data_IF_239543729242
#
_entry.id   IF_239543729242
#
_cell.length_a   1.000
_cell.length_b   1.000
_cell.length_c   1.000
_cell.angle_alpha   90.00
_cell.angle_beta   90.00
_cell.angle_gamma   90.00
#
_symmetry.space_group_name_H-M   'P 1'
#
loop_
_entity.id
_entity.type
_entity.pdbx_description
1 polymer ?
#
# COMPACT_ATOMS: atom_id res chain seq x y z
N UNK A 1 -20.29 -0.65 -40.53
CA UNK A 1 -20.61 -1.40 -39.32
C UNK A 1 -20.35 -0.66 -37.86
N UNK A 2 -20.92 0.40 -37.24
CA UNK A 2 -20.24 0.82 -36.29
C UNK A 2 -20.76 -0.40 -35.15
N UNK A 3 -19.88 -0.64 -34.52
CA UNK A 3 -19.60 -1.87 -33.27
C UNK A 3 -20.59 -1.30 -32.34
N UNK A 4 -21.80 -2.01 -32.01
CA UNK A 4 -22.77 -2.06 -30.60
C UNK A 4 -21.85 -1.37 -29.59
N UNK A 5 -21.94 -0.64 -29.29
CA UNK A 5 -21.77 -0.01 -27.98
C UNK A 5 -22.78 -1.21 -27.21
N UNK A 6 -21.97 -1.63 -26.18
CA UNK A 6 -22.87 -2.43 -24.97
C UNK A 6 -23.17 -1.17 -24.49
N UNK A 7 -24.41 -1.67 -23.69
CA UNK A 7 -25.52 -1.13 -22.85
C UNK A 7 -24.81 -0.71 -21.42
N UNK A 8 -24.87 0.40 -21.07
CA UNK A 8 -23.83 0.44 -19.79
C UNK A 8 -24.75 -0.33 -18.66
N UNK A 9 -23.64 -1.03 -17.91
CA UNK A 9 -24.27 -1.89 -16.86
C UNK A 9 -23.99 -0.50 -15.73
N UNK A 10 -25.86 -0.45 -15.06
CA UNK A 10 -25.76 0.53 -14.38
C UNK A 10 -24.69 -0.21 -13.36
N UNK A 11 -23.97 1.54 -12.55
CA UNK A 11 -22.89 1.90 -11.55
C UNK A 11 -23.40 1.40 -10.66
N UNK A 12 -22.99 0.00 -10.23
CA UNK A 12 -23.19 -0.08 -8.72
C UNK A 12 -22.40 0.30 -7.89
N UNK A 13 -23.01 1.19 -7.53
CA UNK A 13 -21.63 2.10 -6.19
C UNK A 13 -21.44 0.77 -4.89
N UNK A 14 -20.19 0.56 -4.91
CA UNK A 14 -19.81 -0.26 -3.59
C UNK A 14 -20.59 0.12 -2.16
N UNK A 15 -20.57 1.67 -2.11
CA UNK A 15 -21.17 2.31 -1.17
C UNK A 15 -22.64 1.57 -0.54
N UNK A 16 -23.01 1.49 -1.19
CA UNK A 16 -24.84 0.69 -1.16
C UNK A 16 -24.80 -0.59 -0.43
N UNK A 17 -23.53 -1.49 -0.33
CA UNK A 17 -23.44 -2.48 0.12
C UNK A 17 -22.79 -2.58 1.67
N UNK A 18 -21.64 -1.21 1.48
CA UNK A 18 -20.16 -1.76 2.53
C UNK A 18 -21.17 -0.57 3.55
N UNK A 19 -20.38 -0.78 5.25
CA UNK A 19 -20.55 0.32 5.85
C UNK A 19 -19.32 -0.29 6.90
N UNK A 20 -19.09 0.73 8.01
CA UNK A 20 -18.06 0.34 9.08
C UNK A 20 -19.06 0.30 10.14
N UNK A 21 -18.68 -0.98 10.72
CA UNK A 21 -18.84 -1.39 11.88
C UNK A 21 -18.38 -0.68 13.44
N UNK A 22 -19.30 -1.20 14.11
CA UNK A 22 -18.57 -0.65 15.54
C UNK A 22 -17.30 -0.81 16.16
N UNK A 23 -16.77 -1.75 15.36
CA UNK A 23 -15.27 -2.83 15.78
C UNK A 23 -14.12 -1.94 14.61
N UNK A 24 -14.77 -1.27 13.54
CA UNK A 24 -13.77 -0.39 12.51
C UNK A 24 -13.85 -0.92 11.32
N UNK A 25 -14.58 -2.24 11.26
CA UNK A 25 -14.23 -2.68 9.56
C UNK A 25 -15.26 -2.88 8.96
N UNK A 26 -14.84 -2.79 7.90
CA UNK A 26 -15.62 -2.84 6.20
C UNK A 26 -16.60 -4.18 6.47
N UNK A 27 -18.05 -3.93 6.58
CA UNK A 27 -19.04 -5.00 6.62
C UNK A 27 -20.10 -4.75 6.13
N UNK A 28 -21.13 -5.87 5.27
CA UNK A 28 -22.42 -5.80 5.01
C UNK A 28 -23.13 -6.66 5.57
N UNK A 29 -24.43 -6.07 5.52
CA UNK A 29 -25.38 -6.96 6.61
C UNK A 29 -26.52 -7.54 5.27
N UNK A 30 -27.02 -8.71 5.62
CA UNK A 30 -28.10 -9.54 5.01
C UNK A 30 -29.14 -8.62 4.40
N UNK A 31 -29.69 -7.29 5.42
CA UNK A 31 -30.49 -6.90 4.68
C UNK A 31 -30.27 -6.35 3.16
N UNK A 32 -29.05 -5.57 3.21
CA UNK A 32 -28.39 -4.79 2.20
C UNK A 32 -28.04 -5.76 1.04
N UNK A 33 -27.65 -7.36 1.39
CA UNK A 33 -27.50 -8.26 0.63
C UNK A 33 -28.91 -8.93 -0.12
N UNK A 34 -29.97 -8.62 0.70
CA UNK A 34 -31.62 -8.90 0.13
C UNK A 34 -31.58 -7.97 -1.00
N UNK A 35 -31.73 -6.61 -0.68
CA UNK A 35 -32.01 -5.54 -1.70
C UNK A 35 -30.97 -5.42 -2.70
N UNK A 36 -29.82 -5.70 -2.47
CA UNK A 36 -28.99 -5.69 -3.40
C UNK A 36 -29.27 -7.32 -4.56
N UNK A 37 -29.29 -8.07 -4.18
CA UNK A 37 -29.37 -8.82 -4.84
C UNK A 37 -31.55 -9.40 -5.49
N UNK A 38 -32.26 -8.58 -4.83
CA UNK A 38 -33.76 -8.48 -4.83
C UNK A 38 -34.21 -10.03 -4.44
N UNK A 39 -33.72 -10.49 -3.22
CA UNK A 39 -34.03 -11.71 -2.39
C UNK A 39 -34.67 -11.44 -1.28
N UNK A 40 -35.69 -12.17 -1.08
CA UNK A 40 -36.27 -12.05 0.33
C UNK A 40 -35.06 -12.25 1.31
N UNK A 41 -35.12 -10.94 2.34
CA UNK A 41 -34.37 -11.17 3.45
C UNK A 41 -34.52 -12.53 4.13
N UNK A 42 -35.81 -13.77 4.39
CA UNK A 42 -35.62 -14.69 4.93
C UNK A 42 -35.14 -15.64 4.41
N UNK A 43 -34.92 -15.55 2.96
CA UNK A 43 -34.06 -16.63 1.94
C UNK A 43 -32.82 -16.16 2.47
N UNK A 44 -31.65 -15.20 2.55
CA UNK A 44 -30.86 -14.59 2.71
C UNK A 44 -30.49 -15.45 4.01
N UNK A 45 -31.32 -14.98 5.56
CA UNK A 45 -31.15 -15.44 6.58
C UNK A 45 -30.98 -17.13 6.73
N UNK A 46 -31.77 -18.35 6.02
CA UNK A 46 -31.96 -19.45 5.86
C UNK A 46 -30.51 -19.81 5.28
N UNK A 47 -30.24 -19.09 4.58
CA UNK A 47 -28.90 -19.32 3.05
C UNK A 47 -27.28 -18.64 3.65
N UNK A 48 -27.47 -18.15 4.70
CA UNK A 48 -26.66 -18.43 5.69
C UNK A 48 -26.45 -19.03 6.83
N UNK A 49 -27.30 -19.70 7.35
CA UNK A 49 -27.72 -20.67 8.41
C UNK A 49 -27.94 -21.50 7.77
N UNK A 50 -27.40 -22.20 6.53
CA UNK A 50 -27.55 -23.62 5.55
C UNK A 50 -26.18 -23.00 5.11
N UNK A 51 -24.97 -22.53 5.14
CA UNK A 51 -23.59 -22.94 4.48
C UNK A 51 -22.84 -23.72 5.18
N UNK A 52 -22.08 -24.55 4.17
CA UNK A 52 -21.84 -25.79 4.59
C UNK A 52 -20.40 -25.09 4.41
N UNK A 53 -20.11 -24.86 6.02
CA UNK A 53 -18.52 -24.19 5.83
C UNK A 53 -17.88 -24.46 7.47
N UNK A 54 -16.96 -24.40 7.56
CA UNK A 54 -16.54 -24.76 9.20
C UNK A 54 -16.75 -23.75 10.26
N UNK A 55 -16.88 -24.12 11.42
CA UNK A 55 -17.43 -23.37 12.19
C UNK A 55 -16.45 -21.97 12.54
N UNK A 56 -15.55 -22.82 12.61
CA UNK A 56 -14.10 -21.56 12.68
C UNK A 56 -14.16 -20.03 11.23
N UNK A 57 -15.00 -20.69 10.35
CA UNK A 57 -14.90 -19.62 9.43
C UNK A 57 -16.27 -18.78 9.11
N UNK A 58 -17.31 -19.46 10.34
CA UNK A 58 -18.83 -19.32 10.22
C UNK A 58 -18.73 -18.11 11.15
N UNK A 59 -18.14 -17.90 12.76
CA UNK A 59 -17.63 -17.53 13.25
C UNK A 59 -17.03 -16.01 13.12
N UNK A 60 -15.66 -16.38 12.13
CA UNK A 60 -15.26 -15.08 12.21
C UNK A 60 -16.37 -14.17 10.56
N UNK A 61 -16.36 -14.83 10.03
CA UNK A 61 -17.67 -13.88 9.05
C UNK A 61 -18.87 -13.34 9.05
N UNK A 62 -19.60 -14.10 10.00
CA UNK A 62 -20.83 -14.59 10.41
C UNK A 62 -21.43 -13.57 12.02
N UNK A 63 -21.75 -12.10 12.23
CA UNK A 63 -22.14 -11.51 13.43
C UNK A 63 -24.09 -11.75 13.46
N UNK A 64 -24.18 -12.35 14.14
CA UNK A 64 -26.06 -12.16 14.63
C UNK A 64 -25.86 -11.11 15.29
N UNK A 65 -26.89 -10.07 14.71
CA UNK A 65 -27.68 -8.61 15.43
C UNK A 65 -28.79 -8.79 15.05
N UNK A 66 -29.48 -8.08 16.47
CA UNK A 66 -30.75 -7.55 16.20
C UNK A 66 -30.86 -6.34 15.68
N UNK A 67 -32.13 -6.01 14.90
CA UNK A 67 -32.49 -4.48 14.06
C UNK A 67 -33.58 -4.19 14.07
N UNK A 68 -33.91 -2.69 14.76
CA UNK A 68 -35.31 -2.69 14.99
C UNK A 68 -35.37 -2.51 13.29
N UNK A 69 -37.14 -3.12 12.83
CA UNK A 69 -37.31 -2.94 11.65
C UNK A 69 -39.11 -2.50 11.94
N UNK A 70 -39.10 -1.56 11.15
CA UNK A 70 -40.82 -0.73 11.21
C UNK A 70 -41.53 -1.55 9.53
N UNK A 71 -42.52 -1.92 10.30
CA UNK A 71 -43.83 -2.79 9.62
C UNK A 71 -44.83 -2.10 9.79
N UNK A 72 -45.32 -0.84 9.00
CA UNK A 72 -46.53 0.08 9.43
C UNK A 72 -46.14 0.73 10.60
N UNK A 73 -47.05 0.48 11.40
CA UNK A 73 -47.22 1.41 12.84
C UNK A 73 -46.32 0.40 14.19
N UNK A 74 -45.91 -0.57 13.49
CA UNK A 74 -45.27 -1.77 14.75
C UNK A 74 -43.65 -1.78 14.08
N UNK A 75 -43.23 -1.73 15.58
CA UNK A 75 -41.63 -2.04 15.23
C UNK A 75 -41.23 -2.92 15.96
N UNK A 76 -40.34 -3.79 15.24
CA UNK A 76 -40.15 -5.09 15.98
C UNK A 76 -38.66 -5.24 15.81
N UNK A 77 -38.13 -5.98 16.74
CA UNK A 77 -36.72 -6.73 16.20
C UNK A 77 -36.24 -7.70 15.16
N UNK A 78 -35.79 -7.47 14.37
CA UNK A 78 -35.41 -8.61 12.88
C UNK A 78 -34.32 -8.98 13.35
N UNK A 79 -33.64 -10.50 13.07
CA UNK A 79 -32.44 -10.86 13.28
C UNK A 79 -32.02 -10.66 11.83
N UNK A 80 -30.68 -9.91 11.95
CA UNK A 80 -29.82 -9.33 10.71
C UNK A 80 -28.64 -10.11 10.99
N UNK A 81 -27.48 -10.39 10.04
CA UNK A 81 -26.08 -10.74 10.00
C UNK A 81 -25.55 -9.64 9.64
N UNK A 82 -24.79 -9.20 10.16
CA UNK A 82 -23.46 -8.12 10.00
C UNK A 82 -22.21 -9.88 9.20
N UNK A 83 -21.62 -9.32 7.95
CA UNK A 83 -20.92 -10.02 7.15
C UNK A 83 -19.53 -9.54 6.97
N UNK A 84 -18.01 -10.40 7.04
CA UNK A 84 -17.03 -9.36 6.31
C UNK A 84 -17.48 -9.81 4.87
N UNK A 85 -16.08 -8.92 4.35
CA UNK A 85 -16.00 -9.31 3.14
C UNK A 85 -15.94 -10.50 2.20
N UNK A 86 -15.34 -11.53 2.92
CA UNK A 86 -15.00 -13.24 2.72
C UNK A 86 -16.53 -13.68 2.88
N UNK A 87 -17.25 -13.02 3.97
CA UNK A 87 -18.46 -14.07 4.58
C UNK A 87 -19.22 -13.68 3.41
N UNK A 88 -19.37 -12.15 3.37
CA UNK A 88 -20.24 -11.79 1.55
C UNK A 88 -19.74 -12.43 0.33
N UNK A 89 -18.52 -12.50 -0.09
CA UNK A 89 -18.24 -13.23 -1.17
C UNK A 89 -18.71 -14.91 -1.16
N UNK A 90 -18.34 -15.38 -0.01
CA UNK A 90 -18.98 -16.90 0.08
C UNK A 90 -20.38 -17.56 -0.17
N UNK A 91 -21.11 -16.26 0.47
CA UNK A 91 -22.32 -16.10 0.21
C UNK A 91 -23.23 -16.48 -1.24
N UNK A 92 -22.25 -15.21 -1.91
CA UNK A 92 -22.75 -15.20 -3.05
C UNK A 92 -22.35 -15.74 -4.33
N UNK A 93 -20.97 -16.69 -3.80
CA UNK A 93 -20.84 -17.69 -4.57
C UNK A 93 -21.65 -18.58 -5.22
N UNK A 94 -22.64 -18.75 -3.44
CA UNK A 94 -24.12 -19.61 -3.89
C UNK A 94 -24.68 -19.46 -4.51
N UNK A 95 -25.07 -18.16 -5.19
CA UNK A 95 -26.20 -17.33 -5.73
C UNK A 95 -26.15 -17.40 -6.87
N UNK A 96 -27.50 -17.54 -7.67
CA UNK A 96 -27.43 -17.42 -8.96
C UNK A 96 -28.18 -16.75 -9.75
N UNK A 97 -28.43 -16.05 -11.03
CA UNK A 97 -28.66 -15.16 -11.75
C UNK A 97 -27.23 -13.86 -12.02
N UNK A 98 -27.78 -12.76 -13.16
CA UNK A 98 -26.98 -11.77 -13.85
C UNK A 98 -26.14 -11.10 -12.70
N UNK A 99 -26.78 -10.72 -11.75
CA UNK A 99 -26.21 -9.44 -10.62
C UNK A 99 -25.37 -10.83 -9.90
N UNK A 100 -25.59 -11.73 -9.52
CA UNK A 100 -24.32 -12.53 -8.81
C UNK A 100 -23.25 -13.06 -9.81
N UNK A 101 -23.50 -13.14 -10.98
CA UNK A 101 -22.57 -13.08 -12.03
C UNK A 101 -21.36 -11.70 -12.14
N UNK A 102 -22.02 -10.89 -12.36
CA UNK A 102 -21.41 -9.63 -11.96
C UNK A 102 -20.45 -9.29 -11.03
N UNK A 103 -20.99 -9.87 -9.96
CA UNK A 103 -19.99 -9.49 -8.70
C UNK A 103 -19.18 -10.58 -8.62
N UNK A 104 -19.53 -11.56 -9.21
CA UNK A 104 -18.04 -12.85 -9.32
C UNK A 104 -16.97 -12.69 -10.35
N UNK A 105 -17.77 -11.89 -11.38
CA UNK A 105 -16.74 -11.55 -12.90
C UNK A 105 -15.78 -10.62 -12.36
N UNK A 106 -16.68 -9.42 -11.56
CA UNK A 106 -15.42 -8.22 -10.78
C UNK A 106 -14.38 -9.09 -9.95
N UNK A 107 -14.74 -9.77 -8.86
CA UNK A 107 -14.05 -10.37 -8.17
C UNK A 107 -12.78 -11.26 -8.80
N UNK A 108 -13.39 -11.79 -10.33
CA UNK A 108 -12.20 -12.74 -10.61
C UNK A 108 -11.60 -11.47 -11.51
N UNK A 109 -11.62 -10.73 -11.73
CA UNK A 109 -10.73 -9.81 -12.83
C UNK A 109 -9.89 -8.92 -11.70
N UNK A 110 -10.27 -8.17 -10.17
CA UNK A 110 -9.81 -7.91 -9.33
C UNK A 110 -8.72 -9.14 -8.63
N UNK A 111 -9.03 -10.11 -8.64
CA UNK A 111 -7.93 -11.29 -8.34
C UNK A 111 -6.79 -11.52 -9.86
N UNK A 112 -7.28 -11.19 -11.22
CA UNK A 112 -6.33 -11.10 -11.78
C UNK A 112 -5.28 -10.13 -12.19
N UNK A 113 -5.88 -8.98 -11.56
CA UNK A 113 -5.30 -7.95 -11.75
C UNK A 113 -4.34 -7.83 -10.16
N UNK A 114 -4.72 -8.44 -9.49
CA UNK A 114 -3.41 -8.23 -8.24
C UNK A 114 -2.81 -9.52 -8.76
N UNK A 115 -2.82 -10.49 -9.08
CA UNK A 115 -1.69 -11.68 -9.64
C UNK A 115 -0.96 -10.99 -10.94
N UNK A 116 -1.59 -9.94 -12.00
CA UNK A 116 -0.92 -9.24 -12.80
C UNK A 116 0.42 -8.64 -12.31
N UNK A 117 -0.19 -7.57 -10.57
CA UNK A 117 1.16 -6.64 -10.40
C UNK A 117 1.91 -7.51 -9.86
N UNK A 118 1.43 -8.97 -9.03
CA UNK A 118 2.39 -9.97 -8.50
C UNK A 118 3.50 -10.24 -9.40
N UNK A 119 3.00 -11.08 -10.65
CA UNK A 119 3.91 -11.23 -11.46
C UNK A 119 4.53 -10.75 -12.74
N UNK A 120 4.02 -8.73 -12.55
CA UNK A 120 4.84 -8.08 -12.86
C UNK A 120 6.16 -7.76 -11.94
N UNK A 121 6.58 -8.25 -11.79
CA UNK A 121 8.43 -8.17 -10.86
C UNK A 121 7.99 -6.61 -11.54
N UNK A 122 8.66 -5.57 -10.71
CA UNK A 122 8.60 -4.55 -10.87
C UNK A 122 9.62 -4.61 -11.96
N UNK A 123 9.31 -3.74 -13.28
CA UNK A 123 9.88 -3.84 -14.27
C UNK A 123 11.88 -3.34 -13.89
N UNK A 124 12.51 -4.37 -14.49
CA UNK A 124 14.26 -4.45 -13.71
C UNK A 124 14.33 -3.31 -13.95
N UNK A 125 14.23 -2.56 -13.05
CA UNK A 125 15.07 -0.56 -13.62
C UNK A 125 16.16 -1.61 -13.76
N UNK A 126 16.82 -0.64 -15.51
CA UNK A 126 17.97 -1.40 -15.72
C UNK A 126 19.08 -1.02 -14.62
N UNK A 127 19.89 -2.41 -14.07
CA UNK A 127 20.46 -2.61 -13.07
C UNK A 127 21.75 -1.40 -13.59
N UNK A 128 21.94 -0.46 -13.02
CA UNK A 128 22.98 0.42 -14.00
C UNK A 128 23.55 0.57 -12.36
N UNK A 129 24.38 -0.24 -12.36
CA UNK A 129 25.60 -0.86 -11.73
C UNK A 129 27.00 0.56 -11.86
N UNK A 130 26.83 1.69 -11.60
CA UNK A 130 28.27 2.01 -11.25
C UNK A 130 29.54 1.15 -10.55
N UNK A 131 30.54 0.89 -11.59
CA UNK A 131 31.81 -0.01 -10.50
C UNK A 131 32.93 1.22 -10.83
N UNK A 132 33.59 1.22 -9.79
CA UNK A 132 34.97 1.77 -9.87
C UNK A 132 36.53 0.88 -9.86
N UNK A 133 37.01 0.63 -10.75
CA UNK A 133 37.78 -0.01 -10.61
C UNK A 133 39.28 0.56 -10.17
N UNK A 134 40.11 0.36 -9.89
CA UNK A 134 42.07 0.78 -9.58
C UNK A 134 42.30 -0.29 -10.11
N UNK A 135 43.23 0.44 -11.47
CA UNK A 135 44.15 0.14 -12.52
C UNK A 135 45.83 0.31 -11.91
N UNK A 136 46.18 -0.60 -11.63
CA UNK A 136 47.71 -0.43 -11.31
C UNK A 136 48.41 -1.21 -12.30
N UNK A 137 49.56 -0.78 -13.35
CA UNK A 137 50.36 -1.13 -14.26
C UNK A 137 49.89 -1.78 -15.32
N UNK A 138 48.53 -1.42 -15.57
CA UNK A 138 47.28 -2.41 -16.83
C UNK A 138 46.71 -3.30 -15.88
N UNK A 139 46.51 -3.96 -14.50
CA UNK A 139 45.78 -4.63 -14.30
C UNK A 139 44.92 -4.01 -13.27
N UNK A 140 43.91 -4.83 -13.21
CA UNK A 140 42.67 -4.45 -12.02
C UNK A 140 42.91 -4.97 -10.79
N UNK A 141 43.35 -3.92 -10.16
CA UNK A 141 43.43 -4.61 -8.52
C UNK A 141 42.47 -4.77 -7.58
N UNK A 142 41.37 -4.10 -7.89
CA UNK A 142 40.40 -3.88 -7.18
C UNK A 142 39.13 -3.05 -7.97
N UNK A 143 37.99 -3.77 -7.66
CA UNK A 143 36.69 -2.97 -7.89
C UNK A 143 35.26 -3.03 -7.20
N UNK A 144 34.67 -2.11 -7.11
CA UNK A 144 33.85 -1.81 -6.04
C UNK A 144 32.70 -1.43 -6.60
N UNK A 145 31.43 -1.69 -6.21
CA UNK A 145 29.99 -1.32 -6.54
C UNK A 145 30.06 0.40 -5.68
N UNK A 146 29.44 1.17 -6.80
CA UNK A 146 29.33 2.72 -5.87
C UNK A 146 27.89 3.02 -5.90
N UNK A 147 27.19 3.94 -5.36
CA UNK A 147 26.06 3.94 -5.58
C UNK A 147 25.81 5.24 -6.46
N UNK A 148 24.48 5.03 -6.86
CA UNK A 148 23.97 6.39 -7.73
C UNK A 148 24.32 7.51 -7.34
N UNK A 149 24.10 8.14 -6.63
CA UNK A 149 24.35 9.11 -6.04
C UNK A 149 25.69 9.88 -5.77
N UNK A 150 26.71 8.73 -5.68
CA UNK A 150 28.11 8.78 -5.29
C UNK A 150 28.70 9.96 -6.44
N UNK A 151 29.49 11.08 -6.38
CA UNK A 151 30.46 11.63 -6.89
C UNK A 151 31.59 11.34 -7.06
N UNK A 152 32.44 11.00 -7.94
CA UNK A 152 33.78 10.73 -8.61
C UNK A 152 34.42 11.84 -8.62
N UNK A 153 35.48 12.83 -7.69
CA UNK A 153 35.94 13.77 -8.51
C UNK A 153 37.37 13.88 -7.59
N UNK A 154 38.35 15.05 -8.29
CA UNK A 154 39.61 15.21 -7.52
C UNK A 154 39.34 16.63 -6.57
N UNK A 155 40.06 16.12 -5.43
CA UNK A 155 40.62 16.72 -4.44
C UNK A 155 40.19 18.43 -4.39
N UNK A 156 40.72 18.61 -5.75
CA UNK A 156 41.36 19.99 -6.37
C UNK A 156 39.78 20.56 -6.97
N UNK A 157 38.73 19.90 -6.98
CA UNK A 157 37.21 20.43 -7.94
C UNK A 157 36.69 20.39 -6.80
N UNK A 158 36.61 19.66 -5.72
CA UNK A 158 35.70 19.86 -4.55
C UNK A 158 34.82 21.64 -4.12
N UNK A 159 35.88 22.34 -4.05
CA UNK A 159 35.15 24.02 -3.92
C UNK A 159 33.99 24.49 -5.28
N UNK A 160 34.13 23.83 -6.60
CA UNK A 160 33.45 24.40 -7.77
C UNK A 160 32.02 23.42 -7.53
N UNK A 161 32.19 22.36 -6.47
CA UNK A 161 30.93 21.53 -7.06
C UNK A 161 29.68 22.44 -6.25
N UNK A 162 30.09 22.89 -4.97
CA UNK A 162 28.89 24.15 -4.38
C UNK A 162 28.45 25.28 -4.83
N UNK A 163 29.09 25.48 -5.79
CA UNK A 163 28.47 26.75 -6.84
C UNK A 163 27.88 26.10 -7.86
N UNK A 164 27.63 24.81 -8.42
CA UNK A 164 26.86 24.46 -8.91
C UNK A 164 25.20 24.24 -8.72
N UNK A 165 24.63 24.65 -9.81
CA UNK A 165 23.27 25.47 -9.67
C UNK A 165 22.48 23.75 -9.13
N UNK A 166 21.70 23.51 -8.10
CA UNK A 166 20.65 22.40 -8.37
C UNK A 166 21.56 21.31 -7.76
N UNK A 167 22.85 21.23 -7.46
CA UNK A 167 23.12 20.16 -7.42
C UNK A 167 23.53 19.28 -5.50
N UNK A 168 23.25 20.76 -4.86
CA UNK A 168 22.37 20.47 -3.30
C UNK A 168 21.30 21.17 -3.30
N UNK A 169 20.85 20.43 -1.94
CA UNK A 169 19.96 21.33 -1.50
C UNK A 169 20.52 22.23 -0.29
N UNK A 170 19.52 22.95 -0.32
CA UNK A 170 20.03 24.11 1.19
C UNK A 170 20.09 23.38 2.23
N UNK A 171 19.64 22.10 2.65
CA UNK A 171 20.00 21.46 3.99
C UNK A 171 20.92 20.57 4.16
N UNK A 172 21.11 20.16 2.59
CA UNK A 172 22.53 19.36 2.61
C UNK A 172 23.68 20.18 2.34
N UNK A 173 23.60 22.04 2.05
CA UNK A 173 24.63 22.76 2.26
C UNK A 173 24.92 23.57 3.73
N UNK A 174 23.60 23.05 4.54
CA UNK A 174 23.90 23.16 5.96
C UNK A 174 24.39 22.43 6.45
N UNK A 175 24.20 21.83 6.01
CA UNK A 175 24.69 19.84 7.47
C UNK A 175 26.40 20.05 6.94
N UNK A 176 26.38 20.49 5.45
CA UNK A 176 28.30 20.19 5.26
C UNK A 176 28.90 21.65 5.79
N UNK A 177 28.48 22.64 5.89
CA UNK A 177 28.86 24.18 6.73
C UNK A 177 28.98 23.83 7.79
N UNK A 178 28.04 23.39 8.89
CA UNK A 178 28.20 22.70 10.04
C UNK A 178 29.47 21.79 9.84
N UNK A 179 29.45 20.40 9.36
CA UNK A 179 30.76 20.15 9.24
C UNK A 179 32.07 20.08 9.27
N UNK A 180 31.66 20.94 8.62
CA UNK A 180 32.91 21.86 8.21
C UNK A 180 33.82 22.83 9.32
N UNK A 181 32.86 23.51 9.79
CA UNK A 181 32.79 24.60 10.66
C UNK A 181 33.12 23.73 11.87
N UNK A 182 32.77 22.66 12.41
CA UNK A 182 33.06 22.02 13.51
C UNK A 182 34.87 21.87 13.35
N UNK A 183 35.28 20.58 12.05
CA UNK A 183 35.96 20.87 12.08
C UNK A 183 37.27 21.80 12.22
N UNK A 184 37.27 22.51 11.28
CA UNK A 184 37.59 23.69 11.87
C UNK A 184 37.93 24.47 13.29
N UNK A 185 36.79 24.26 13.89
CA UNK A 185 36.86 24.32 15.60
C UNK A 185 38.12 23.37 16.65
N UNK A 186 37.84 22.27 16.43
CA UNK A 186 38.80 21.12 16.82
C UNK A 186 40.00 21.68 15.95
N UNK A 187 40.62 21.59 14.93
CA UNK A 187 41.91 22.15 14.51
C UNK A 187 42.42 22.84 15.47
N UNK A 188 41.57 24.58 15.71
CA UNK A 188 42.00 25.44 16.50
C UNK A 188 42.54 25.29 17.71
N UNK A 189 41.08 24.21 18.50
CA UNK A 189 41.52 23.71 19.68
C UNK A 189 42.88 22.98 19.63
N UNK A 190 43.46 21.91 18.74
CA UNK A 190 44.61 21.23 18.72
C UNK A 190 46.01 22.19 18.66
N UNK A 191 45.86 23.28 17.93
CA UNK A 191 46.69 24.19 17.58
C UNK A 191 47.14 24.87 18.70
N UNK A 192 46.13 25.46 19.50
CA UNK A 192 46.05 26.14 20.74
C UNK A 192 46.54 25.56 21.70
N UNK A 193 46.54 24.22 22.16
CA UNK A 193 46.86 23.17 23.14
C UNK A 193 48.18 23.08 22.68
N UNK A 194 49.11 22.67 21.05
CA UNK A 194 50.03 22.60 21.28
C UNK A 194 51.29 24.18 21.32
N UNK A 195 50.15 25.15 21.17
CA UNK A 195 51.40 26.34 21.23
C UNK A 195 51.52 26.38 22.90
N UNK A 196 50.41 25.92 23.82
CA UNK A 196 50.48 25.92 25.09
C UNK A 196 51.91 25.09 25.39
N UNK A 197 51.71 23.81 24.49
CA UNK A 197 52.98 22.89 25.15
C UNK A 197 54.36 23.37 25.09
N UNK A 198 54.64 23.81 23.92
CA UNK A 198 55.85 24.35 23.28
C UNK A 198 55.99 25.48 23.91
N UNK A 199 55.34 26.59 24.76
CA UNK A 199 55.99 27.42 25.21
C UNK A 199 55.66 27.63 27.03
N UNK A 200 55.84 25.91 27.45
CA UNK A 200 56.37 25.30 28.62
C UNK A 200 57.57 24.72 28.62
N UNK A 201 58.61 24.65 27.54
CA UNK A 201 59.56 24.25 27.60
C UNK A 201 60.42 25.02 27.36
#
# INVERSE_FOLDING_TARGET
MPIQSALPIMQLSPSDLIFISDTNELVTDSLAVSKHFSKQHKHILSKIESLDCSDVFTSANFSAHAKKITAGVVVRDSKVYQMTKDGFMFLVMGFTGKRAAAVKEAYINAFNQMAEQLTKKPAAEPLSYRIMTVIENGQAIESKMIPNDAFIISKSHIAQLFNEPNLFSVDELLAISSSVNKTIAEIAKLQDARLKQMKKQ
#
